data_IF_726419626848
#
_entry.id   IF_726419626848
#
_cell.length_a   1.000
_cell.length_b   1.000
_cell.length_c   1.000
_cell.angle_alpha   90.00
_cell.angle_beta   90.00
_cell.angle_gamma   90.00
#
_symmetry.space_group_name_H-M   'P 1'
#
loop_
_entity.id
_entity.type
_entity.pdbx_description
1 polymer ?
#
# COMPACT_ATOMS: atom_id res chain seq x y z
N UNK A 1 -3.18 21.01 -16.07
CA UNK A 1 -3.31 21.89 -15.50
C UNK A 1 -4.53 21.78 -14.44
N UNK A 2 -4.33 21.87 -12.98
CA UNK A 2 -5.60 21.21 -12.73
C UNK A 2 -6.86 22.82 -12.91
N UNK A 3 -7.80 22.49 -12.66
CA UNK A 3 -9.04 23.59 -13.39
C UNK A 3 -9.07 24.17 -11.76
N UNK A 4 -9.15 24.85 -11.79
CA UNK A 4 -9.77 25.67 -10.42
C UNK A 4 -11.43 25.91 -10.58
N UNK A 5 -11.99 25.02 -9.70
CA UNK A 5 -13.15 25.01 -9.65
C UNK A 5 -14.09 25.90 -9.10
N UNK A 6 -13.22 27.07 -8.88
CA UNK A 6 -14.52 28.41 -7.65
C UNK A 6 -13.51 29.40 -7.69
N UNK A 7 -13.99 30.80 -8.26
CA UNK A 7 -13.19 31.75 -7.74
C UNK A 7 -12.34 32.06 -6.52
N UNK A 8 -11.24 32.86 -6.26
CA UNK A 8 -10.65 33.12 -5.32
C UNK A 8 -10.80 34.42 -4.99
N UNK A 9 -11.59 34.85 -5.01
CA UNK A 9 -11.73 36.10 -4.25
C UNK A 9 -11.70 36.65 -2.87
N UNK A 10 -11.63 35.59 -1.96
CA UNK A 10 -11.58 35.56 -0.72
C UNK A 10 -10.45 35.49 -0.42
N UNK A 11 -9.27 35.18 -1.03
CA UNK A 11 -7.79 35.40 -0.93
C UNK A 11 -7.02 36.85 -1.59
N UNK A 12 -7.74 37.36 -2.81
CA UNK A 12 -7.94 38.55 -3.24
C UNK A 12 -8.23 39.70 -1.93
N UNK A 13 -9.44 39.25 -1.39
CA UNK A 13 -9.47 40.37 -0.10
C UNK A 13 -8.94 40.25 0.92
N UNK A 14 -7.74 38.84 1.19
CA UNK A 14 -7.40 39.30 2.23
C UNK A 14 -5.70 40.06 1.67
N UNK A 15 -5.65 40.09 0.39
CA UNK A 15 -4.73 40.60 0.06
C UNK A 15 -4.49 42.26 -0.48
N UNK A 16 -5.92 42.51 0.41
CA UNK A 16 -5.89 43.84 0.20
C UNK A 16 -7.27 44.88 -0.75
N UNK A 17 -7.87 44.11 -1.88
CA UNK A 17 -8.49 44.50 -3.13
C UNK A 17 -10.16 45.19 -1.94
N UNK A 18 -9.82 45.71 -2.81
CA UNK A 18 -11.76 46.47 -2.56
C UNK A 18 -12.55 45.86 -3.64
N UNK A 19 -13.85 46.36 -2.10
CA UNK A 19 -15.08 45.71 -3.12
C UNK A 19 -15.44 45.24 -4.31
N UNK A 20 -15.65 46.64 -4.96
CA UNK A 20 -15.86 46.65 -6.35
C UNK A 20 -15.12 45.70 -7.30
N UNK A 21 -13.79 45.79 -7.29
CA UNK A 21 -12.96 45.08 -7.77
C UNK A 21 -12.91 43.32 -7.30
N UNK A 22 -13.28 42.93 -6.15
CA UNK A 22 -13.85 41.71 -5.91
C UNK A 22 -14.98 41.56 -6.87
N UNK A 23 -16.11 42.50 -6.74
CA UNK A 23 -17.36 41.86 -7.52
C UNK A 23 -16.84 41.54 -8.69
N UNK A 24 -16.37 42.63 -9.38
CA UNK A 24 -15.94 43.10 -10.91
C UNK A 24 -15.10 40.84 -11.20
N UNK A 25 -14.46 41.10 -10.31
CA UNK A 25 -13.26 39.77 -10.19
C UNK A 25 -14.30 38.41 -10.28
N UNK A 26 -15.17 38.32 -9.47
CA UNK A 26 -15.92 37.01 -9.52
C UNK A 26 -16.93 37.01 -10.83
N UNK A 27 -17.63 38.32 -11.14
CA UNK A 27 -18.82 38.72 -12.54
C UNK A 27 -17.70 37.95 -14.07
N UNK A 28 -16.21 38.78 -13.63
CA UNK A 28 -15.79 38.18 -15.04
C UNK A 28 -14.87 36.71 -15.51
N UNK A 29 -14.48 36.15 -13.61
CA UNK A 29 -14.43 34.66 -13.21
C UNK A 29 -15.69 33.55 -14.11
N UNK A 30 -16.38 33.83 -13.60
CA UNK A 30 -17.79 33.15 -13.74
C UNK A 30 -18.19 33.32 -15.30
N UNK A 31 -17.92 34.26 -15.81
CA UNK A 31 -18.17 34.57 -17.12
C UNK A 31 -17.16 34.10 -18.08
N UNK A 32 -16.11 33.92 -17.70
CA UNK A 32 -14.93 33.36 -18.46
C UNK A 32 -15.46 31.53 -18.43
N UNK A 33 -15.55 31.20 -17.10
CA UNK A 33 -15.66 29.66 -17.08
C UNK A 33 -17.19 29.59 -18.06
N UNK A 34 -18.54 30.04 -18.08
CA UNK A 34 -19.07 29.81 -19.09
C UNK A 34 -19.00 30.14 -20.64
N UNK A 35 -18.29 30.98 -21.12
CA UNK A 35 -18.16 31.54 -22.51
C UNK A 35 -16.32 31.53 -23.22
N UNK A 36 -15.19 31.14 -22.14
CA UNK A 36 -14.05 31.24 -22.27
C UNK A 36 -13.84 32.60 -22.25
N UNK A 37 -12.55 32.71 -22.13
CA UNK A 37 -11.79 33.41 -22.04
C UNK A 37 -11.67 34.58 -23.78
N UNK A 38 -11.82 34.14 -24.55
CA UNK A 38 -11.76 34.49 -25.85
C UNK A 38 -12.94 35.96 -26.12
N UNK A 39 -14.33 35.37 -25.34
CA UNK A 39 -14.85 36.48 -25.43
C UNK A 39 -15.27 37.88 -24.66
N UNK A 40 -14.32 37.71 -23.58
CA UNK A 40 -14.05 38.81 -22.77
C UNK A 40 -13.06 40.17 -23.68
N UNK A 41 -13.36 41.46 -22.62
CA UNK A 41 -12.80 42.23 -23.90
C UNK A 41 -11.19 42.15 -23.17
N UNK A 42 -10.18 42.92 -24.11
CA UNK A 42 -9.11 43.09 -24.00
C UNK A 42 -8.71 43.14 -21.86
N UNK A 43 -9.80 44.23 -21.98
CA UNK A 43 -9.11 45.01 -20.67
C UNK A 43 -9.87 43.95 -19.45
N UNK A 44 -10.89 43.60 -19.98
CA UNK A 44 -10.95 42.24 -18.32
C UNK A 44 -9.85 41.54 -18.44
N UNK A 45 -9.89 40.98 -19.56
CA UNK A 45 -8.23 39.63 -19.88
C UNK A 45 -7.34 40.34 -19.20
N UNK A 46 -6.94 41.48 -18.83
CA UNK A 46 -5.73 42.13 -18.40
C UNK A 46 -6.04 41.96 -17.03
N UNK A 47 -7.22 42.72 -16.55
CA UNK A 47 -8.16 42.68 -15.12
C UNK A 47 -7.90 41.20 -14.61
N UNK A 48 -8.33 40.04 -15.16
CA UNK A 48 -8.16 38.62 -14.64
C UNK A 48 -7.14 38.60 -14.59
N UNK A 49 -5.89 38.40 -15.73
CA UNK A 49 -4.64 38.20 -15.38
C UNK A 49 -3.88 38.63 -14.57
N UNK A 50 -4.11 40.05 -14.15
CA UNK A 50 -3.61 40.94 -12.65
C UNK A 50 -3.78 40.10 -11.42
N UNK A 51 -5.18 39.98 -11.38
CA UNK A 51 -6.19 39.41 -9.96
C UNK A 51 -4.97 37.86 -9.84
N UNK A 52 -5.07 37.12 -10.95
CA UNK A 52 -4.58 35.88 -10.94
C UNK A 52 -3.35 35.73 -10.69
N UNK A 53 -2.31 36.53 -11.13
CA UNK A 53 -0.67 36.76 -10.93
C UNK A 53 -0.50 37.17 -9.15
N UNK A 54 -1.66 37.51 -8.63
CA UNK A 54 -1.40 38.39 -7.96
C UNK A 54 -1.52 36.99 -6.52
N UNK A 55 -2.60 36.29 -6.94
CA UNK A 55 -2.92 34.80 -5.80
C UNK A 55 -1.47 33.82 -6.14
N UNK A 56 -1.67 33.51 -4.70
CA UNK A 56 -0.55 32.42 -4.58
C UNK A 56 -0.39 31.18 -5.35
N UNK A 57 0.46 30.91 -5.54
CA UNK A 57 0.64 29.67 -6.68
C UNK A 57 -0.29 28.41 -5.94
N UNK A 58 -1.00 28.08 -6.41
CA UNK A 58 -1.63 26.40 -6.05
C UNK A 58 -0.81 25.56 -6.04
N UNK A 59 -0.16 25.44 -4.24
CA UNK A 59 0.86 23.78 -4.04
C UNK A 59 -0.21 23.04 -4.41
N UNK A 60 0.33 21.93 -5.49
CA UNK A 60 0.07 21.17 -5.27
C UNK A 60 -0.38 19.93 -4.43
N UNK A 61 0.71 20.30 -3.13
CA UNK A 61 0.60 19.47 -1.82
C UNK A 61 -0.51 20.17 -0.97
N UNK A 62 -1.45 19.05 -1.77
CA UNK A 62 -2.62 18.19 -0.30
C UNK A 62 -1.48 17.76 0.78
N UNK A 63 -1.37 18.63 1.72
CA UNK A 63 -1.12 18.08 3.11
C UNK A 63 -1.69 17.03 3.34
N UNK A 64 -1.80 15.92 2.20
CA UNK A 64 -1.89 14.53 2.86
C UNK A 64 -1.45 14.07 4.30
N UNK A 65 -2.49 13.77 5.40
CA UNK A 65 -1.75 13.35 6.40
C UNK A 65 -1.41 12.04 6.26
N UNK A 66 -0.30 11.41 6.73
CA UNK A 66 0.57 10.76 6.12
C UNK A 66 0.04 9.33 7.13
N UNK A 67 -0.88 8.63 6.12
CA UNK A 67 -1.86 7.44 6.87
C UNK A 67 -0.70 6.79 7.66
N UNK A 68 -0.73 6.64 9.34
CA UNK A 68 0.34 5.32 9.80
C UNK A 68 0.56 3.95 8.95
N UNK A 69 1.70 3.41 9.27
CA UNK A 69 1.76 2.24 8.54
C UNK A 69 1.16 1.25 8.47
N UNK A 70 0.53 0.54 9.27
CA UNK A 70 -0.64 -0.45 9.99
C UNK A 70 -2.01 -0.20 9.07
N UNK A 71 -2.22 1.22 8.43
CA UNK A 71 -3.31 1.47 7.79
C UNK A 71 -2.82 1.62 6.10
N UNK A 72 -1.80 1.65 5.97
CA UNK A 72 -0.92 1.23 4.36
C UNK A 72 -1.92 0.15 3.87
N UNK A 73 -2.53 0.36 2.96
CA UNK A 73 -3.09 -1.05 1.97
C UNK A 73 -2.38 -2.34 1.70
N UNK A 74 -1.06 -1.82 1.77
CA UNK A 74 -0.13 -3.12 1.35
C UNK A 74 0.14 -4.36 3.16
N UNK A 75 -0.14 -3.03 3.82
CA UNK A 75 0.13 -3.92 5.07
C UNK A 75 -1.19 -4.48 5.76
N UNK A 76 -2.31 -3.96 5.40
CA UNK A 76 -3.27 -4.49 6.13
C UNK A 76 -3.73 -5.77 5.00
N UNK A 77 -2.78 -6.05 3.73
CA UNK A 77 -3.26 -7.10 2.64
C UNK A 77 -2.72 -7.86 3.11
N UNK A 78 -1.35 -8.20 4.01
CA UNK A 78 -0.96 -8.66 4.28
C UNK A 78 -1.37 -9.19 6.01
N UNK A 79 -2.18 -8.64 6.42
CA UNK A 79 -2.79 -8.52 7.67
C UNK A 79 -3.88 -9.81 7.81
N UNK A 80 -4.47 -9.25 6.63
CA UNK A 80 -5.81 -9.60 5.88
C UNK A 80 -5.56 -11.26 5.94
N UNK A 81 -4.59 -11.64 5.10
CA UNK A 81 -4.43 -12.88 4.80
C UNK A 81 -4.02 -13.93 5.73
N UNK A 82 -3.41 -13.21 6.79
CA UNK A 82 -2.57 -13.98 7.93
C UNK A 82 -3.84 -14.33 9.00
N UNK A 83 -4.70 -13.20 9.14
CA UNK A 83 -5.75 -13.61 9.69
C UNK A 83 -7.03 -14.71 9.26
N UNK A 84 -6.95 -14.57 7.69
CA UNK A 84 -7.67 -15.63 7.23
C UNK A 84 -7.16 -17.37 7.31
N UNK A 85 -5.52 -17.34 7.28
CA UNK A 85 -5.22 -18.65 7.43
C UNK A 85 -5.17 -18.66 9.11
N UNK A 86 -4.92 -17.63 10.05
CA UNK A 86 -4.82 -17.86 11.00
C UNK A 86 -6.20 -18.63 11.51
N UNK A 87 -7.56 -18.31 11.33
CA UNK A 87 -8.83 -18.73 11.42
C UNK A 87 -9.19 -20.25 10.71
N UNK A 88 -8.78 -20.21 9.22
CA UNK A 88 -8.21 -21.55 8.29
C UNK A 88 -7.88 -23.01 9.57
N UNK A 89 -6.42 -22.22 10.22
CA UNK A 89 -5.63 -23.20 10.42
C UNK A 89 -6.45 -23.67 11.85
N UNK A 90 -7.29 -22.63 12.82
CA UNK A 90 -7.86 -23.21 13.69
C UNK A 90 -9.34 -24.15 13.30
N UNK A 91 -9.60 -23.71 12.38
CA UNK A 91 -10.47 -24.88 11.67
C UNK A 91 -10.33 -26.02 11.28
N UNK A 92 -8.94 -26.25 11.08
CA UNK A 92 -8.82 -27.35 11.12
C UNK A 92 -8.31 -28.54 12.03
N UNK A 93 -7.99 -27.74 13.06
CA UNK A 93 -7.96 -28.80 14.36
C UNK A 93 -6.06 -28.82 14.26
N UNK A 94 -5.13 -28.11 14.02
CA UNK A 94 -3.84 -28.47 13.60
C UNK A 94 -3.18 -28.80 15.05
N UNK A 95 -2.44 -30.07 15.15
CA UNK A 95 -1.87 -30.14 16.58
C UNK A 95 -0.62 -29.20 16.45
N UNK A 96 -0.28 -29.14 17.95
CA UNK A 96 0.48 -28.13 18.78
C UNK A 96 1.67 -28.00 18.54
N UNK A 97 1.70 -26.43 17.93
CA UNK A 97 2.91 -26.43 16.89
C UNK A 97 3.01 -26.62 15.66
N UNK A 98 2.10 -27.80 15.17
CA UNK A 98 2.19 -27.13 13.71
C UNK A 98 1.57 -26.05 13.11
N UNK A 99 2.63 -25.70 11.82
CA UNK A 99 2.28 -24.16 10.99
C UNK A 99 2.47 -24.47 9.66
N UNK A 100 1.32 -23.99 9.32
CA UNK A 100 1.25 -23.68 7.82
C UNK A 100 2.50 -22.03 7.27
N UNK A 101 2.99 -22.93 5.96
CA UNK A 101 4.12 -22.26 5.31
C UNK A 101 4.28 -20.84 4.68
N UNK A 102 2.53 -20.26 4.86
CA UNK A 102 2.13 -19.23 4.42
C UNK A 102 2.05 -18.20 5.16
N UNK A 103 1.36 -17.89 6.87
CA UNK A 103 1.70 -17.90 7.94
C UNK A 103 2.88 -17.75 8.33
N UNK A 104 3.60 -18.03 8.32
CA UNK A 104 4.98 -18.28 8.80
C UNK A 104 6.07 -16.55 7.88
N UNK A 105 5.62 -17.61 6.54
CA UNK A 105 5.90 -16.18 5.36
C UNK A 105 5.57 -14.40 6.49
N UNK A 106 4.28 -14.28 5.93
CA UNK A 106 2.92 -13.06 6.28
C UNK A 106 3.80 -12.14 7.54
N UNK A 107 3.57 -13.55 8.44
CA UNK A 107 4.38 -13.19 9.89
C UNK A 107 5.47 -12.15 9.97
N UNK A 108 6.55 -12.59 9.50
CA UNK A 108 8.26 -12.57 9.13
C UNK A 108 7.84 -11.21 8.03
N UNK A 109 7.22 -11.20 7.28
CA UNK A 109 7.20 -10.36 6.32
C UNK A 109 6.70 -9.28 7.07
N UNK A 110 5.36 -9.12 7.93
CA UNK A 110 5.40 -7.70 8.78
C UNK A 110 6.20 -7.49 9.60
N UNK A 111 6.90 -8.21 10.48
CA UNK A 111 7.37 -8.25 11.41
C UNK A 111 8.91 -7.54 10.88
N UNK A 112 9.32 -7.62 9.72
CA UNK A 112 10.24 -6.94 8.75
C UNK A 112 9.92 -5.46 8.72
N UNK A 113 8.41 -5.32 7.98
CA UNK A 113 8.17 -4.06 7.73
C UNK A 113 8.13 -3.32 8.89
N UNK A 114 7.46 -3.70 10.31
CA UNK A 114 7.83 -2.79 11.57
C UNK A 114 9.15 -2.82 12.05
N UNK A 115 9.76 -3.53 11.98
CA UNK A 115 11.05 -3.21 12.17
C UNK A 115 11.70 -1.69 10.97
N UNK A 116 11.67 -1.80 9.92
CA UNK A 116 12.33 -0.90 9.34
C UNK A 116 11.45 0.46 9.00
N UNK A 117 10.19 0.21 9.06
CA UNK A 117 8.88 1.38 8.65
C UNK A 117 9.40 1.77 7.78
N UNK A 118 9.05 0.95 6.52
CA UNK A 118 9.44 1.39 4.70
C UNK A 118 7.80 2.55 4.46
N UNK A 119 7.79 3.92 4.05
CA UNK A 119 6.55 4.49 4.02
C UNK A 119 5.82 3.43 3.50
N UNK A 120 5.82 2.60 2.44
CA UNK A 120 4.85 1.80 1.57
C UNK A 120 4.48 2.42 0.43
N UNK A 121 4.78 3.36 -0.05
CA UNK A 121 4.49 4.34 -1.28
C UNK A 121 4.20 3.62 -2.33
N UNK A 122 3.85 4.20 -3.81
CA UNK A 122 3.67 3.29 -4.77
C UNK A 122 4.93 3.19 -4.93
N UNK A 123 6.03 3.23 -5.24
CA UNK A 123 7.39 3.17 -5.31
C UNK A 123 7.79 2.05 -4.47
N UNK A 124 7.25 1.57 -3.11
CA UNK A 124 7.54 0.50 -2.81
C UNK A 124 6.94 -0.47 -2.76
N UNK A 125 5.76 -0.78 -3.04
CA UNK A 125 4.39 -1.22 -3.32
C UNK A 125 4.59 -1.67 -4.67
N UNK A 126 5.06 -1.15 -5.61
CA UNK A 126 5.21 -1.91 -6.89
C UNK A 126 6.82 -3.28 -6.71
N UNK A 127 7.80 -2.75 -5.83
CA UNK A 127 8.48 -3.68 -5.72
C UNK A 127 8.48 -5.12 -4.52
N UNK A 128 7.62 -4.54 -3.74
CA UNK A 128 6.43 -5.43 -3.26
C UNK A 128 6.27 -6.79 -3.66
N UNK A 129 5.81 -6.17 -5.02
CA UNK A 129 5.19 -7.60 -5.74
C UNK A 129 6.09 -8.65 -6.32
N UNK A 130 7.76 -8.14 -6.39
CA UNK A 130 8.75 -9.06 -6.38
C UNK A 130 8.86 -10.24 -5.19
N UNK A 131 8.16 -10.05 -4.35
CA UNK A 131 7.93 -11.20 -3.10
C UNK A 131 7.48 -12.35 -3.17
N UNK A 132 6.42 -11.83 -3.91
CA UNK A 132 5.33 -12.87 -4.70
C UNK A 132 5.93 -14.44 -5.58
N UNK A 133 7.37 -14.06 -6.22
CA UNK A 133 7.81 -15.38 -6.85
C UNK A 133 8.96 -15.68 -5.68
N UNK A 134 8.72 -15.01 -4.61
CA UNK A 134 10.10 -15.59 -3.38
C UNK A 134 9.38 -16.20 -2.50
N UNK A 135 8.10 -16.19 -2.68
CA UNK A 135 7.05 -16.99 -1.68
C UNK A 135 6.82 -18.17 -2.08
N UNK A 136 6.17 -18.18 -3.57
CA UNK A 136 6.58 -19.67 -4.28
C UNK A 136 7.37 -20.42 -4.25
N UNK A 137 8.88 -19.78 -4.26
CA UNK A 137 10.04 -20.30 -4.00
C UNK A 137 10.52 -21.15 -2.99
N UNK A 138 9.93 -20.36 -1.92
CA UNK A 138 10.08 -21.27 -0.70
C UNK A 138 8.80 -22.16 -0.02
N UNK A 139 7.86 -21.92 -0.50
CA UNK A 139 6.83 -23.12 -0.79
C UNK A 139 7.67 -24.38 -0.76
N UNK A 140 7.91 -24.65 -2.48
CA UNK A 140 8.79 -25.24 -3.05
C UNK A 140 9.65 -25.87 -2.38
N UNK A 141 10.61 -25.12 -1.98
CA UNK A 141 11.62 -25.20 -1.01
C UNK A 141 11.44 -25.89 -0.18
N UNK A 142 10.25 -25.45 0.76
CA UNK A 142 9.86 -26.48 1.86
C UNK A 142 9.22 -28.14 1.60
N UNK A 143 8.52 -28.09 0.88
CA UNK A 143 8.40 -29.19 -0.08
C UNK A 143 9.31 -29.83 -0.18
N UNK A 144 10.44 -29.56 -0.44
CA UNK A 144 11.66 -30.57 -0.87
C UNK A 144 11.92 -31.03 0.52
N UNK A 145 12.79 -29.91 1.45
CA UNK A 145 13.34 -29.99 2.28
C UNK A 145 12.49 -30.74 3.65
N UNK A 146 11.34 -30.49 3.35
CA UNK A 146 10.43 -31.44 4.51
C UNK A 146 9.41 -32.38 4.11
N UNK A 147 9.46 -33.06 2.72
CA UNK A 147 8.64 -33.85 2.06
C UNK A 147 8.30 -35.27 2.94
N UNK A 148 9.00 -35.93 3.79
CA UNK A 148 8.21 -36.91 4.95
C UNK A 148 7.01 -36.03 6.00
N UNK A 149 7.31 -35.14 6.34
CA UNK A 149 6.35 -34.13 7.40
C UNK A 149 5.90 -32.71 7.19
N UNK A 150 5.32 -32.89 5.58
CA UNK A 150 4.74 -32.10 4.78
C UNK A 150 3.02 -32.38 5.31
N UNK A 151 1.88 -31.97 5.64
CA UNK A 151 0.88 -32.25 5.41
C UNK A 151 0.34 -31.01 4.76
N UNK A 152 -0.18 -31.68 3.50
CA UNK A 152 -0.60 -30.40 2.83
C UNK A 152 -2.66 -30.73 2.45
N UNK A 153 -3.23 -29.21 2.94
CA UNK A 153 -4.45 -29.04 2.62
C UNK A 153 -4.85 -28.59 1.58
N UNK A 154 -5.75 -27.63 2.04
CA UNK A 154 -6.53 -26.64 0.76
C UNK A 154 -6.91 -25.42 1.14
N UNK A 155 -6.64 -24.41 0.92
CA UNK A 155 -7.04 -22.94 0.94
C UNK A 155 -7.45 -22.10 -0.24
N UNK A 156 -9.02 -21.47 0.09
CA UNK A 156 -9.33 -21.21 -0.99
C UNK A 156 -8.82 -19.16 -0.85
N UNK A 157 -7.70 -19.36 -1.81
CA UNK A 157 -7.22 -17.85 -1.57
C UNK A 157 -7.72 -16.96 -2.30
N UNK A 158 -8.62 -17.18 -3.64
CA UNK A 158 -9.76 -16.01 -4.07
C UNK A 158 -10.73 -16.21 -3.81
N UNK A 159 -11.37 -17.14 -2.79
CA UNK A 159 -12.60 -17.06 -2.03
C UNK A 159 -12.15 -16.00 -1.04
N UNK A 160 -11.31 -16.53 -0.02
CA UNK A 160 -10.79 -15.60 1.13
C UNK A 160 -11.24 -13.77 0.37
N UNK A 161 -10.49 -13.97 -0.78
CA UNK A 161 -10.52 -12.17 -1.29
C UNK A 161 -11.65 -11.78 -2.16
N UNK A 162 -12.56 -12.58 -2.50
CA UNK A 162 -13.95 -12.32 -2.43
C UNK A 162 -14.31 -11.24 -1.50
N UNK A 163 -14.35 -12.70 -0.57
CA UNK A 163 -15.24 -12.11 0.86
C UNK A 163 -14.71 -11.03 1.21
N UNK A 164 -13.69 -10.48 1.08
CA UNK A 164 -12.93 -9.43 1.62
C UNK A 164 -13.51 -7.95 0.79
N UNK A 165 -13.35 -8.30 -0.49
CA UNK A 165 -14.56 -7.21 -1.71
C UNK A 165 -15.55 -7.09 -1.24
N UNK A 166 -16.45 -8.11 -1.11
CA UNK A 166 -17.85 -8.45 -0.76
C UNK A 166 -18.36 -6.62 0.61
N UNK A 167 -17.46 -7.33 1.69
CA UNK A 167 -17.54 -6.76 2.83
C UNK A 167 -16.80 -5.19 2.98
N UNK A 168 -16.74 -4.38 1.18
CA UNK A 168 -16.50 -3.34 1.30
C UNK A 168 -15.04 -3.44 1.66
N UNK A 169 -13.83 -3.72 2.32
CA UNK A 169 -12.73 -3.91 2.04
C UNK A 169 -12.14 -3.82 0.59
N UNK A 170 -11.40 -2.55 0.43
CA UNK A 170 -10.64 -2.09 -0.31
C UNK A 170 -10.50 -2.84 -2.15
N UNK A 171 -11.15 -2.78 -2.68
CA UNK A 171 -11.85 -3.56 -3.71
C UNK A 171 -10.22 -3.64 -4.62
N UNK A 172 -8.99 -3.23 -4.65
CA UNK A 172 -7.89 -2.92 -5.14
C UNK A 172 -6.98 -4.24 -4.88
N UNK A 173 -7.41 -4.56 -3.80
CA UNK A 173 -6.40 -5.88 -3.38
C UNK A 173 -6.93 -7.13 -4.07
N UNK A 174 -5.52 -8.15 -4.58
CA UNK A 174 -4.77 -9.31 -5.13
C UNK A 174 -4.81 -10.48 -4.48
N UNK A 175 -4.94 -11.52 -4.93
CA UNK A 175 -4.43 -12.44 -4.02
C UNK A 175 -2.96 -12.83 -3.87
N UNK A 176 -2.60 -13.59 -2.85
CA UNK A 176 -0.96 -13.46 -3.01
C UNK A 176 -0.88 -14.44 -3.30
N UNK A 177 -1.24 -15.29 -4.15
CA UNK A 177 -0.73 -16.05 -5.64
C UNK A 177 -1.42 -15.79 -6.65
N UNK A 178 -0.17 -15.41 -8.03
CA UNK A 178 -0.43 -14.95 -8.90
C UNK A 178 0.06 -15.73 -10.47
N UNK A 179 -0.23 -15.31 -11.54
CA UNK A 179 0.25 -16.18 -12.86
C UNK A 179 -0.34 -17.49 -12.59
N UNK A 180 0.86 -18.39 -12.71
CA UNK A 180 0.21 -20.00 -12.86
C UNK A 180 0.13 -20.25 -11.80
N UNK A 181 0.75 -19.75 -10.86
CA UNK A 181 -0.36 -20.07 -8.71
C UNK A 181 -1.68 -19.51 -9.02
N UNK A 182 -2.09 -18.89 -9.72
CA UNK A 182 -3.26 -18.19 -8.76
C UNK A 182 -4.80 -19.49 -8.77
N UNK A 183 -4.68 -20.35 -9.80
CA UNK A 183 -5.89 -21.42 -9.30
C UNK A 183 -4.97 -22.23 -8.35
N UNK A 184 -3.70 -22.40 -7.62
CA UNK A 184 -3.14 -23.16 -6.72
C UNK A 184 -4.07 -23.08 -5.41
N UNK A 185 -4.54 -23.96 -4.94
CA UNK A 185 -5.12 -24.01 -3.53
C UNK A 185 -4.46 -24.64 -2.40
N UNK A 186 -3.01 -25.58 -2.99
CA UNK A 186 -2.69 -26.07 -1.99
C UNK A 186 -1.79 -25.38 -0.68
N UNK A 187 -1.43 -25.50 0.32
CA UNK A 187 -2.00 -25.14 1.70
C UNK A 187 -0.92 -26.31 2.72
N UNK A 188 0.78 -25.88 2.59
CA UNK A 188 1.78 -26.79 3.45
C UNK A 188 1.54 -26.65 4.81
N UNK A 189 1.60 -27.40 5.46
CA UNK A 189 1.41 -27.67 6.78
C UNK A 189 2.95 -28.16 7.29
N UNK A 190 4.02 -27.24 8.43
CA UNK A 190 5.03 -27.84 8.99
C UNK A 190 5.05 -28.62 10.02
N UNK A 191 5.13 -29.63 10.45
CA UNK A 191 5.90 -30.19 11.83
C UNK A 191 6.59 -28.55 12.94
N UNK A 192 6.47 -28.87 13.96
CA UNK A 192 6.72 -28.10 15.33
C UNK A 192 8.29 -27.92 14.96
N UNK A 193 9.27 -29.36 15.26
CA UNK A 193 10.75 -29.04 14.69
C UNK A 193 10.97 -28.15 13.67
N UNK A 194 10.39 -27.88 12.88
CA UNK A 194 10.35 -27.35 11.57
C UNK A 194 10.46 -26.08 11.39
N UNK A 195 9.24 -25.87 12.47
CA UNK A 195 8.81 -24.43 11.87
C UNK A 195 10.03 -23.58 12.14
N UNK A 196 10.79 -23.41 13.73
CA UNK A 196 11.78 -22.14 14.12
C UNK A 196 12.73 -22.01 12.66
N UNK A 197 13.55 -23.30 12.37
CA UNK A 197 14.63 -23.28 11.35
C UNK A 197 14.07 -22.96 10.23
N UNK A 198 12.91 -23.07 9.79
CA UNK A 198 11.80 -22.80 8.59
C UNK A 198 11.56 -21.00 8.40
N UNK A 199 11.29 -20.71 9.59
CA UNK A 199 11.02 -19.30 9.80
C UNK A 199 12.41 -18.44 9.77
N UNK A 200 13.81 -18.88 10.26
CA UNK A 200 14.80 -18.31 10.12
C UNK A 200 15.60 -18.23 8.64
N UNK A 201 15.38 -18.95 7.80
CA UNK A 201 15.32 -19.14 6.22
C UNK A 201 14.67 -17.84 5.36
N UNK A 202 12.98 -18.00 6.05
CA UNK A 202 12.39 -17.42 5.55
C UNK A 202 12.41 -15.92 5.93
N UNK A 203 13.11 -15.40 7.37
CA UNK A 203 13.58 -14.26 7.78
C UNK A 203 14.42 -13.82 7.14
N UNK A 204 15.50 -14.42 6.62
CA UNK A 204 17.36 -13.71 6.13
C UNK A 204 16.73 -13.48 4.78
N UNK A 205 15.58 -14.12 4.18
CA UNK A 205 15.67 -13.84 2.36
C UNK A 205 14.74 -12.68 2.19
N UNK A 206 13.76 -12.32 3.08
CA UNK A 206 12.63 -11.42 3.66
C UNK A 206 13.86 -9.85 4.04
N UNK A 207 14.33 -10.50 4.81
CA UNK A 207 15.12 -9.40 5.56
C UNK A 207 16.24 -8.67 4.71
N UNK A 208 17.28 -9.52 3.82
CA UNK A 208 18.05 -9.13 2.69
C UNK A 208 16.99 -8.29 1.79
N UNK A 209 16.16 -8.72 0.87
CA UNK A 209 15.36 -8.55 0.07
C UNK A 209 14.61 -7.00 0.34
N UNK A 210 13.70 -6.76 1.26
CA UNK A 210 12.92 -5.72 2.05
C UNK A 210 13.96 -4.45 2.01
N UNK A 211 15.35 -4.59 3.38
CA UNK A 211 16.58 -3.72 2.82
C UNK A 211 16.86 -3.03 1.52
N UNK A 212 17.33 -3.91 0.39
CA UNK A 212 17.80 -3.78 -0.36
C UNK A 212 16.91 -2.92 -1.50
N UNK A 213 15.39 -3.42 -1.55
CA UNK A 213 14.66 -3.36 -3.14
C UNK A 213 13.88 -2.31 -2.57
N UNK A 214 13.03 -2.22 -1.31
CA UNK A 214 11.87 -1.22 -1.02
C UNK A 214 12.89 0.32 -1.18
N UNK A 215 12.67 1.29 -2.58
CA UNK A 215 13.61 2.59 -2.41
C UNK A 215 12.99 3.02 -0.78
N UNK A 216 12.22 3.39 -0.35
CA UNK A 216 12.00 4.24 1.01
C UNK A 216 13.32 3.83 1.64
N UNK A 217 13.78 2.68 1.91
CA UNK A 217 14.55 2.26 2.33
C UNK A 217 16.38 2.26 2.25
N UNK A 218 16.26 3.02 1.05
CA UNK A 218 17.91 3.27 0.50
C UNK A 218 19.06 4.18 1.10
N UNK A 219 18.02 5.08 1.68
CA UNK A 219 18.35 6.15 2.35
C UNK A 219 19.23 5.76 4.25
N UNK A 220 18.03 4.81 4.54
CA UNK A 220 18.14 4.00 5.58
C UNK A 220 19.28 3.51 6.76
N UNK A 221 19.74 4.78 7.54
CA UNK A 221 20.66 3.91 8.63
C UNK A 221 20.31 2.92 9.29
N UNK A 222 18.84 1.96 9.18
CA UNK A 222 18.92 1.37 10.30
C UNK A 222 19.63 -0.22 10.06
N UNK A 223 20.20 -0.50 10.97
CA UNK A 223 21.24 -2.08 10.88
C UNK A 223 20.29 -3.71 10.28
N UNK A 224 20.72 -4.00 10.37
CA UNK A 224 19.78 -5.76 10.56
C UNK A 224 19.95 -6.13 12.09
N UNK A 225 18.73 -6.13 12.49
CA UNK A 225 17.95 -6.97 13.25
C UNK A 225 19.02 -7.80 13.92
N UNK A 226 18.89 -8.21 15.57
CA UNK A 226 19.41 -9.05 15.86
C UNK A 226 19.58 -10.51 16.03
N UNK A 227 20.32 -11.12 15.89
CA UNK A 227 20.03 -12.68 15.14
C UNK A 227 18.82 -13.37 15.83
N UNK A 228 18.66 -12.87 17.32
CA UNK A 228 17.57 -13.71 18.39
C UNK A 228 16.33 -13.06 17.87
N UNK A 229 16.20 -12.27 17.67
CA UNK A 229 14.76 -11.70 17.12
C UNK A 229 13.69 -12.34 16.67
N UNK A 230 13.79 -13.64 16.24
CA UNK A 230 12.90 -14.72 15.77
C UNK A 230 12.47 -15.82 16.83
N UNK A 231 13.20 -15.46 17.95
CA UNK A 231 13.12 -16.10 19.01
C UNK A 231 11.83 -16.08 20.00
#
# INVERSE_FOLDING_TARGET
MAKELTHRADELKQLGWNQEDLYKYIELWDYRQRWGSINLEREDRFFLRKAESLLPEISKSKVSVKKPLKEKSYYCWIQFFLNEMNDFELSENLDDGMRGVWPIFLEEELRVIDYFEPVLGLPDTIKAKLIGPIREDLVKTALEIYKESVVIKQFDFQGALANAKSSGKNSSWRSLRDGDFESNQDYQIIDKENVLEFRKKVNEKLLSFIKENLPSLAESDKSLPPNDWIN
#
